data_IF_052769926497
#
_entry.id   IF_052769926497
#
_cell.length_a   1.000
_cell.length_b   1.000
_cell.length_c   1.000
_cell.angle_alpha   90.00
_cell.angle_beta   90.00
_cell.angle_gamma   90.00
#
_symmetry.space_group_name_H-M   'P 1'
#
loop_
_entity.id
_entity.type
_entity.pdbx_description
1 polymer ?
#
# COMPACT_ATOMS: atom_id res chain seq x y z
N UNK A 1 -20.20 10.06 21.45
CA UNK A 1 -19.05 8.66 21.45
C UNK A 1 -20.20 7.65 21.01
N UNK A 2 -19.48 6.77 20.06
CA UNK A 2 -20.02 5.54 19.15
C UNK A 2 -20.77 5.92 18.02
N UNK A 3 -19.43 6.35 16.93
CA UNK A 3 -20.32 6.51 15.48
C UNK A 3 -18.82 6.23 14.26
N UNK A 4 -17.77 5.99 15.23
CA UNK A 4 -16.52 6.14 14.19
C UNK A 4 -15.79 4.40 14.46
N UNK A 5 -16.77 3.53 14.27
CA UNK A 5 -16.16 2.17 14.46
C UNK A 5 -16.22 1.34 12.87
N UNK A 6 -16.69 1.72 11.90
CA UNK A 6 -16.43 1.20 10.58
C UNK A 6 -16.00 1.59 9.56
N UNK A 7 -14.55 2.62 9.91
CA UNK A 7 -13.84 2.92 8.88
C UNK A 7 -13.45 1.54 8.03
N UNK A 8 -13.49 0.71 6.92
CA UNK A 8 -13.35 -0.09 5.93
C UNK A 8 -11.63 0.25 5.75
N UNK A 9 -10.65 0.20 6.69
CA UNK A 9 -9.19 0.66 6.25
C UNK A 9 -9.34 0.18 5.12
N UNK A 10 -8.88 1.55 3.81
CA UNK A 10 -8.29 2.15 3.09
C UNK A 10 -6.91 1.02 3.26
N UNK A 11 -6.78 0.01 1.97
CA UNK A 11 -5.91 -0.77 2.34
C UNK A 11 -4.46 0.44 2.02
N UNK A 12 -3.58 -0.45 2.74
CA UNK A 12 -2.31 0.61 2.68
C UNK A 12 -1.54 -0.12 1.32
N UNK A 13 -0.64 1.38 1.06
CA UNK A 13 -0.64 1.06 -0.84
C UNK A 13 0.30 0.22 -0.93
N UNK A 14 1.15 -0.30 -0.01
CA UNK A 14 1.69 -1.62 -0.07
C UNK A 14 0.74 -2.84 -0.35
N UNK A 15 -0.19 -2.94 0.01
CA UNK A 15 -0.93 -3.97 -0.02
C UNK A 15 -2.17 -3.72 -1.45
N UNK A 16 -2.01 -2.38 -1.89
CA UNK A 16 -2.55 -2.68 -2.83
C UNK A 16 -1.78 -2.48 -4.43
N UNK A 17 -0.50 -2.66 -4.36
CA UNK A 17 0.22 -2.43 -5.63
C UNK A 17 0.93 -4.22 -5.02
N UNK A 18 0.51 -4.93 -4.15
CA UNK A 18 0.75 -6.38 -3.97
C UNK A 18 -0.40 -6.90 -4.46
N UNK A 19 -1.85 -6.47 -4.46
CA UNK A 19 -3.36 -6.78 -5.53
C UNK A 19 -2.89 -6.84 -6.43
N UNK A 20 -2.95 -5.19 -7.07
CA UNK A 20 -2.20 -5.03 -8.73
C UNK A 20 -1.60 -6.47 -9.13
N UNK A 21 0.00 -6.62 -8.22
CA UNK A 21 0.70 -7.57 -8.80
C UNK A 21 -0.11 -9.32 -9.24
N UNK A 22 -0.43 -9.03 -8.36
CA UNK A 22 -1.35 -10.93 -8.31
C UNK A 22 -2.21 -10.83 -9.43
N UNK A 23 -3.61 -9.76 -9.32
CA UNK A 23 -4.44 -9.32 -10.73
C UNK A 23 -3.71 -9.84 -12.06
N UNK A 24 -2.24 -8.79 -11.85
CA UNK A 24 -1.19 -8.96 -13.14
C UNK A 24 -1.02 -10.21 -13.46
N UNK A 25 -0.27 -10.89 -12.43
CA UNK A 25 0.03 -12.55 -12.86
C UNK A 25 -0.81 -13.22 -13.42
N UNK A 26 -1.86 -13.18 -12.55
CA UNK A 26 -3.38 -13.82 -12.74
C UNK A 26 -3.56 -13.80 -14.17
N UNK A 27 -3.62 -12.99 -15.23
CA UNK A 27 -4.14 -12.22 -16.13
C UNK A 27 -2.91 -12.78 -17.26
N UNK A 28 -1.45 -13.13 -17.02
CA UNK A 28 -0.39 -13.44 -17.61
C UNK A 28 -0.71 -15.03 -17.67
N UNK A 29 -1.28 -15.69 -16.35
CA UNK A 29 -1.80 -17.15 -16.46
C UNK A 29 -3.01 -17.88 -16.84
N UNK A 30 -3.95 -16.55 -17.09
CA UNK A 30 -4.89 -17.06 -18.71
C UNK A 30 -4.45 -16.88 -19.84
N UNK A 31 -3.73 -16.21 -19.96
CA UNK A 31 -3.20 -16.00 -21.43
C UNK A 31 -2.30 -16.89 -21.72
N UNK A 32 -1.18 -17.02 -21.29
CA UNK A 32 -0.18 -18.25 -20.92
C UNK A 32 -1.37 -19.71 -21.28
N UNK A 33 -2.20 -19.97 -20.52
CA UNK A 33 -2.96 -21.35 -20.75
C UNK A 33 -3.43 -21.04 -22.00
N UNK A 34 -3.92 -20.11 -22.47
CA UNK A 34 -4.81 -20.20 -23.71
C UNK A 34 -3.61 -20.82 -24.63
N UNK A 35 -2.41 -19.67 -24.51
CA UNK A 35 -1.79 -20.09 -25.27
C UNK A 35 -1.06 -21.52 -25.58
N UNK A 36 -0.39 -22.24 -24.73
CA UNK A 36 -0.49 -23.49 -24.12
C UNK A 36 -1.26 -24.65 -24.96
N UNK A 37 -2.62 -24.08 -24.85
CA UNK A 37 -3.81 -24.75 -25.40
C UNK A 37 -3.72 -24.87 -26.83
N UNK A 38 -3.58 -23.45 -27.60
CA UNK A 38 -3.24 -23.38 -28.65
C UNK A 38 -1.73 -24.15 -29.40
N UNK A 39 -1.22 -23.92 -28.99
CA UNK A 39 0.45 -24.66 -29.27
C UNK A 39 0.13 -26.19 -29.45
N UNK A 40 -0.78 -26.40 -27.88
CA UNK A 40 -0.95 -27.86 -28.41
C UNK A 40 -1.90 -28.83 -29.44
N UNK A 41 -2.76 -27.82 -29.76
CA UNK A 41 -3.82 -28.12 -31.04
C UNK A 41 -2.74 -28.04 -32.24
N UNK A 42 -1.88 -26.97 -32.09
CA UNK A 42 -0.81 -26.81 -33.68
C UNK A 42 -0.39 -28.01 -33.31
N UNK A 43 0.27 -28.65 -32.42
CA UNK A 43 1.33 -30.07 -32.55
C UNK A 43 0.36 -31.02 -32.42
N UNK A 44 -0.92 -31.31 -32.32
CA UNK A 44 -1.70 -32.65 -31.97
C UNK A 44 -0.90 -33.88 -32.80
N UNK A 45 -0.52 -33.34 -33.86
CA UNK A 45 -0.46 -34.85 -34.64
C UNK A 45 1.21 -35.24 -34.48
N UNK A 46 1.70 -34.47 -34.27
CA UNK A 46 3.17 -34.70 -33.73
C UNK A 46 2.85 -35.24 -31.86
N UNK A 47 1.99 -35.20 -31.23
CA UNK A 47 2.37 -35.80 -30.05
C UNK A 47 1.14 -37.18 -29.80
N UNK A 48 1.71 -37.64 -28.71
CA UNK A 48 0.59 -39.13 -28.56
C UNK A 48 -0.59 -38.83 -28.24
N UNK A 49 -1.91 -39.54 -27.90
CA UNK A 49 -3.79 -38.91 -27.83
C UNK A 49 -3.44 -38.77 -26.28
N UNK A 50 -2.70 -39.12 -25.44
CA UNK A 50 -3.11 -39.55 -23.88
C UNK A 50 -2.20 -38.31 -23.23
N UNK A 51 -1.12 -37.50 -24.32
CA UNK A 51 -0.16 -36.30 -23.70
C UNK A 51 -1.24 -34.92 -24.20
N UNK A 52 -2.02 -35.10 -25.30
CA UNK A 52 -2.74 -33.86 -25.59
C UNK A 52 -4.05 -33.92 -24.51
N UNK A 53 -4.53 -35.07 -24.37
CA UNK A 53 -5.97 -35.12 -23.36
C UNK A 53 -5.28 -34.46 -22.25
N UNK A 54 -4.27 -35.16 -21.77
CA UNK A 54 -3.93 -34.39 -20.19
C UNK A 54 -3.37 -33.09 -20.27
N UNK A 55 -2.55 -32.39 -21.42
CA UNK A 55 -2.66 -31.19 -21.31
C UNK A 55 -4.19 -30.22 -21.47
N UNK A 56 -4.87 -30.83 -22.01
CA UNK A 56 -6.39 -30.07 -22.12
C UNK A 56 -7.21 -30.20 -20.62
N UNK A 57 -6.55 -31.64 -20.24
CA UNK A 57 -7.41 -31.69 -18.59
C UNK A 57 -6.58 -30.50 -17.59
N UNK A 58 -5.70 -30.65 -17.67
CA UNK A 58 -4.60 -29.74 -16.97
C UNK A 58 -5.15 -28.15 -17.31
N UNK A 59 -5.03 -27.80 -18.39
CA UNK A 59 -5.09 -26.52 -19.13
C UNK A 59 -6.98 -25.81 -18.46
N UNK A 60 -7.96 -27.13 -18.69
CA UNK A 60 -9.00 -27.07 -18.27
C UNK A 60 -9.31 -26.07 -16.44
N UNK A 61 -8.49 -27.22 -15.99
CA UNK A 61 -8.30 -27.19 -14.25
C UNK A 61 -7.49 -26.30 -14.11
N UNK A 62 -6.77 -25.52 -15.10
CA UNK A 62 -6.14 -24.43 -14.37
C UNK A 62 -6.82 -23.34 -15.24
N UNK A 63 -7.81 -23.14 -15.60
CA UNK A 63 -8.69 -21.75 -16.40
C UNK A 63 -10.01 -21.86 -15.56
N UNK A 64 -10.50 -22.97 -14.79
CA UNK A 64 -11.22 -23.29 -13.80
C UNK A 64 -10.65 -22.42 -12.32
N UNK A 65 -9.51 -22.86 -12.15
CA UNK A 65 -8.74 -22.25 -10.68
C UNK A 65 -8.35 -20.70 -11.08
N UNK A 66 -8.25 -20.47 -12.18
CA UNK A 66 -7.36 -18.79 -12.39
C UNK A 66 -8.55 -18.13 -12.35
N UNK A 67 -9.84 -18.23 -12.78
CA UNK A 67 -11.58 -17.84 -12.88
C UNK A 67 -11.68 -17.72 -11.19
N UNK A 68 -11.73 -19.02 -10.39
CA UNK A 68 -11.91 -18.43 -8.97
C UNK A 68 -11.10 -17.46 -8.41
N UNK A 69 -9.64 -17.45 -8.72
CA UNK A 69 -8.97 -16.53 -8.60
C UNK A 69 -9.19 -14.95 -8.84
N UNK A 70 -9.72 -15.27 -9.84
CA UNK A 70 -9.57 -13.86 -10.39
C UNK A 70 -10.90 -13.20 -9.82
N UNK A 71 -12.11 -13.83 -9.81
CA UNK A 71 -13.11 -13.65 -9.36
C UNK A 71 -13.04 -13.23 -7.68
N UNK A 72 -11.94 -13.50 -7.20
CA UNK A 72 -11.85 -13.78 -6.01
C UNK A 72 -10.90 -12.15 -5.41
N UNK A 73 -10.06 -11.87 -6.39
CA UNK A 73 -9.43 -10.79 -6.35
C UNK A 73 -9.94 -9.41 -6.54
N UNK A 74 -11.55 -9.86 -7.33
CA UNK A 74 -12.42 -8.60 -7.65
C UNK A 74 -12.85 -8.16 -6.93
N UNK A 75 -13.20 -9.04 -5.88
CA UNK A 75 -14.00 -8.83 -4.76
C UNK A 75 -13.56 -8.85 -3.24
N UNK A 76 -11.74 -8.31 -3.67
CA UNK A 76 -11.05 -7.52 -2.46
C UNK A 76 -9.98 -8.43 -2.02
N UNK A 77 -8.64 -8.07 -1.03
CA UNK A 77 -7.90 -8.18 -1.02
C UNK A 77 -7.54 -9.78 -0.67
N UNK A 78 -6.56 -10.52 -1.04
CA UNK A 78 -7.10 -12.16 -1.02
C UNK A 78 -6.01 -12.44 0.01
N UNK A 79 -6.33 -13.49 1.03
CA UNK A 79 -6.21 -13.97 1.68
C UNK A 79 -4.40 -14.70 1.51
N UNK A 80 -4.15 -14.40 2.64
CA UNK A 80 -2.66 -14.33 2.45
C UNK A 80 -1.65 -15.47 2.41
N UNK A 81 -2.42 -16.80 2.67
CA UNK A 81 -2.20 -17.54 2.28
C UNK A 81 -2.32 -18.79 1.03
N UNK A 82 -3.53 -18.34 0.45
CA UNK A 82 -4.44 -18.53 -1.00
C UNK A 82 -3.37 -18.05 -2.04
N UNK A 83 -2.39 -17.52 -1.63
CA UNK A 83 -1.31 -16.83 -2.87
C UNK A 83 -0.30 -18.19 -3.05
N UNK A 84 0.40 -18.66 -1.75
CA UNK A 84 0.90 -20.21 -2.00
C UNK A 84 0.32 -21.24 -2.63
N UNK A 85 -1.13 -21.26 -2.28
CA UNK A 85 -2.19 -21.93 -2.97
C UNK A 85 -2.05 -21.89 -4.66
N UNK A 86 -2.19 -20.49 -5.05
CA UNK A 86 -2.34 -20.37 -6.73
C UNK A 86 -0.05 -20.92 -7.03
N UNK A 87 0.46 -20.81 -6.46
CA UNK A 87 1.50 -20.67 -6.99
C UNK A 87 2.07 -22.36 -7.39
N UNK A 88 1.51 -23.22 -5.92
CA UNK A 88 2.14 -24.25 -6.10
C UNK A 88 1.10 -25.13 -7.27
N UNK A 89 -0.04 -24.63 -7.28
CA UNK A 89 -1.31 -25.36 -7.88
C UNK A 89 -0.62 -25.27 -9.45
N UNK A 90 -0.30 -24.06 -9.75
CA UNK A 90 0.10 -24.07 -11.23
C UNK A 90 1.63 -24.77 -11.60
N UNK A 91 2.57 -24.72 -10.25
CA UNK A 91 3.84 -25.83 -10.49
C UNK A 91 3.59 -27.08 -10.99
N UNK A 92 2.37 -27.57 -9.47
CA UNK A 92 1.62 -29.00 -10.11
C UNK A 92 1.37 -29.21 -11.61
N UNK A 93 0.55 -28.34 -11.66
CA UNK A 93 -0.35 -28.92 -13.01
C UNK A 93 0.09 -28.94 -14.11
N UNK A 94 1.63 -28.10 -14.11
CA UNK A 94 2.34 -27.69 -15.26
C UNK A 94 3.51 -28.78 -14.74
N UNK A 95 3.91 -29.65 -13.86
CA UNK A 95 4.73 -30.71 -14.10
C UNK A 95 3.65 -31.81 -14.23
N UNK A 96 2.35 -32.30 -14.14
CA UNK A 96 1.75 -33.55 -14.15
C UNK A 96 1.69 -33.19 -15.65
N UNK A 97 1.76 -32.28 -16.50
CA UNK A 97 1.08 -31.98 -17.94
C UNK A 97 2.67 -32.28 -18.68
N UNK A 98 3.70 -31.92 -18.17
CA UNK A 98 5.26 -32.61 -18.47
C UNK A 98 5.54 -34.03 -18.43
N UNK A 99 4.84 -34.54 -17.31
CA UNK A 99 4.92 -35.98 -16.67
C UNK A 99 3.63 -36.74 -17.87
N UNK A 100 2.62 -35.71 -18.41
CA UNK A 100 1.99 -36.84 -19.28
C UNK A 100 2.46 -36.91 -20.65
N UNK A 101 3.44 -36.04 -21.17
CA UNK A 101 4.19 -36.21 -22.31
C UNK A 101 5.30 -37.43 -22.86
N UNK A 102 5.11 -38.24 -21.70
CA UNK A 102 6.24 -39.34 -21.22
C UNK A 102 7.19 -39.27 -21.33
N UNK A 103 7.64 -38.58 -20.45
CA UNK A 103 9.08 -38.69 -19.77
C UNK A 103 10.39 -38.50 -20.53
N UNK A 104 10.99 -39.04 -21.05
CA UNK A 104 12.15 -38.90 -22.11
C UNK A 104 11.59 -37.95 -23.30
N UNK A 105 11.01 -38.07 -23.82
CA UNK A 105 10.45 -36.70 -24.75
C UNK A 105 10.51 -34.95 -24.51
N UNK A 106 9.93 -35.37 -22.97
CA UNK A 106 10.07 -34.07 -22.34
C UNK A 106 11.42 -33.44 -22.01
N UNK A 107 12.23 -34.34 -21.24
CA UNK A 107 13.15 -33.79 -21.24
C UNK A 107 14.24 -33.35 -22.20
N UNK A 108 13.99 -33.51 -23.87
CA UNK A 108 14.88 -33.54 -24.65
C UNK A 108 14.37 -32.05 -25.28
N UNK A 109 12.89 -31.70 -25.56
CA UNK A 109 12.25 -31.28 -26.48
C UNK A 109 12.54 -29.76 -25.69
N UNK A 110 12.63 -28.71 -27.07
CA UNK A 110 13.06 -26.92 -27.08
C UNK A 110 11.30 -26.65 -25.88
N UNK A 111 10.33 -27.18 -26.49
CA UNK A 111 8.74 -26.87 -25.87
C UNK A 111 8.76 -26.93 -24.24
N UNK A 112 10.38 -27.40 -23.94
CA UNK A 112 10.35 -27.37 -22.62
C UNK A 112 10.93 -25.67 -22.32
N UNK A 113 11.42 -24.89 -23.33
CA UNK A 113 11.45 -23.62 -22.44
C UNK A 113 10.47 -22.93 -22.35
N UNK A 114 9.33 -22.73 -23.06
CA UNK A 114 8.02 -22.49 -22.71
C UNK A 114 7.46 -22.83 -21.35
N UNK A 115 8.31 -24.08 -20.76
CA UNK A 115 7.86 -24.10 -19.35
C UNK A 115 8.53 -23.45 -18.25
N UNK A 116 9.88 -22.95 -18.78
CA UNK A 116 10.95 -21.93 -17.47
C UNK A 116 10.36 -20.47 -17.71
N UNK A 117 9.85 -20.39 -19.40
CA UNK A 117 9.33 -18.85 -19.61
C UNK A 117 8.01 -18.48 -18.89
N UNK A 118 7.11 -19.65 -18.25
CA UNK A 118 5.75 -19.88 -17.62
C UNK A 118 6.23 -19.54 -16.03
N UNK A 119 7.21 -20.79 -15.78
CA UNK A 119 7.78 -20.50 -14.29
C UNK A 119 8.26 -19.21 -13.69
N UNK A 120 9.00 -18.32 -14.77
CA UNK A 120 9.58 -17.23 -14.63
C UNK A 120 8.39 -16.48 -14.62
N UNK A 121 7.50 -16.35 -15.77
CA UNK A 121 6.45 -15.04 -14.92
C UNK A 121 5.38 -15.44 -14.49
N UNK A 122 5.04 -16.92 -13.74
CA UNK A 122 4.81 -16.91 -12.21
C UNK A 122 5.15 -16.51 -11.28
N UNK A 123 6.68 -16.67 -11.31
CA UNK A 123 7.51 -16.14 -10.10
C UNK A 123 7.31 -14.82 -9.69
N UNK A 124 7.97 -13.96 -10.82
CA UNK A 124 7.18 -12.91 -10.85
C UNK A 124 6.38 -12.16 -9.82
N UNK A 125 6.98 -11.71 -8.74
CA UNK A 125 5.60 -11.28 -7.28
C UNK A 125 6.09 -10.03 -6.83
N UNK A 126 5.25 -9.04 -6.37
CA UNK A 126 5.67 -7.92 -6.00
C UNK A 126 6.37 -8.26 -4.05
N UNK A 127 6.09 -9.59 -3.86
CA UNK A 127 7.09 -9.77 -2.46
C UNK A 127 8.00 -11.47 -2.91
N UNK A 128 9.47 -10.59 -2.45
CA UNK A 128 10.57 -11.19 -2.83
C UNK A 128 10.52 -12.49 -2.08
N UNK A 129 9.87 -13.01 -0.84
CA UNK A 129 10.06 -14.39 -0.19
C UNK A 129 8.95 -15.38 -1.37
N UNK A 130 7.65 -14.77 -1.51
CA UNK A 130 7.39 -15.32 -2.24
C UNK A 130 7.63 -15.83 -3.58
N UNK A 131 8.21 -14.77 -3.79
CA UNK A 131 9.21 -15.20 -5.75
C UNK A 131 10.25 -16.74 -4.99
N UNK A 132 11.07 -16.48 -4.18
CA UNK A 132 12.11 -17.23 -3.72
C UNK A 132 11.42 -19.03 -3.24
N UNK A 133 10.32 -18.65 -2.22
CA UNK A 133 10.05 -20.32 -1.97
C UNK A 133 8.85 -20.75 -3.38
N UNK A 134 8.44 -20.21 -4.63
CA UNK A 134 7.58 -20.35 -5.64
C UNK A 134 8.94 -21.02 -6.80
N UNK A 135 9.81 -19.87 -6.58
CA UNK A 135 10.99 -20.78 -7.30
C UNK A 135 11.35 -21.68 -7.04
N UNK A 136 11.94 -22.13 -5.40
CA UNK A 136 12.17 -23.22 -5.05
C UNK A 136 11.71 -24.55 -5.30
N UNK A 137 10.35 -24.19 -5.04
CA UNK A 137 9.47 -25.23 -5.33
C UNK A 137 9.31 -25.82 -6.67
N UNK A 138 9.47 -25.13 -7.99
CA UNK A 138 9.40 -25.54 -9.35
C UNK A 138 10.74 -26.11 -9.14
N UNK A 139 12.26 -25.59 -8.86
CA UNK A 139 13.36 -26.28 -8.84
C UNK A 139 13.25 -27.91 -8.44
N UNK A 140 12.72 -28.00 -7.25
CA UNK A 140 11.92 -29.42 -6.66
C UNK A 140 11.18 -30.20 -7.17
N UNK A 141 10.07 -29.37 -8.21
CA UNK A 141 9.40 -30.29 -8.88
C UNK A 141 10.08 -30.51 -9.83
N UNK A 142 10.58 -29.79 -10.68
CA UNK A 142 11.58 -30.28 -11.82
C UNK A 142 12.61 -31.63 -11.71
N UNK A 143 13.63 -31.38 -10.34
CA UNK A 143 14.14 -31.90 -9.95
C UNK A 143 13.45 -33.97 -10.03
N UNK A 144 12.32 -34.00 -9.27
CA UNK A 144 11.76 -34.88 -8.99
C UNK A 144 10.67 -35.49 -9.68
N UNK A 145 10.63 -34.35 -11.33
CA UNK A 145 10.00 -35.23 -12.42
C UNK A 145 11.10 -36.15 -12.99
N UNK A 146 12.74 -35.38 -12.77
CA UNK A 146 14.00 -35.90 -13.61
C UNK A 146 14.34 -37.25 -12.67
N UNK A 147 14.18 -37.40 -11.49
CA UNK A 147 14.10 -38.36 -10.57
C UNK A 147 13.61 -39.78 -11.05
N UNK A 148 12.48 -39.66 -10.79
CA UNK A 148 11.42 -40.53 -11.25
C UNK A 148 11.52 -41.45 -12.15
N UNK A 149 11.59 -39.95 -13.67
CA UNK A 149 11.80 -40.57 -14.48
C UNK A 149 12.95 -41.76 -15.19
N UNK A 150 14.44 -41.33 -14.38
CA UNK A 150 15.62 -41.81 -14.34
C UNK A 150 14.95 -43.18 -13.76
N UNK A 151 14.21 -43.31 -12.20
CA UNK A 151 14.04 -44.09 -11.47
C UNK A 151 13.02 -45.60 -12.40
N UNK A 152 12.29 -45.06 -13.00
CA UNK A 152 11.51 -46.12 -13.54
C UNK A 152 11.88 -46.55 -14.68
N UNK A 153 13.11 -46.78 -15.09
CA UNK A 153 13.81 -47.37 -15.98
C UNK A 153 14.06 -46.53 -17.69
N UNK A 154 13.18 -45.43 -17.78
CA UNK A 154 12.95 -44.74 -18.91
C UNK A 154 13.42 -43.84 -19.56
N UNK A 155 15.25 -43.76 -18.56
CA UNK A 155 16.15 -42.81 -19.37
C UNK A 155 17.49 -43.51 -18.30
N UNK A 156 18.62 -43.64 -19.46
CA UNK A 156 19.89 -43.63 -19.00
C UNK A 156 20.69 -42.49 -19.13
N UNK A 157 21.73 -42.24 -17.84
CA UNK A 157 22.26 -41.16 -18.36
C UNK A 157 23.31 -41.29 -19.22
N UNK A 158 23.71 -39.94 -19.96
CA UNK A 158 24.51 -40.21 -21.55
C UNK A 158 25.40 -38.81 -21.23
N UNK A 159 26.06 -39.09 -22.17
CA UNK A 159 27.15 -37.75 -22.49
C UNK A 159 26.63 -36.58 -22.72
N UNK A 160 26.95 -35.56 -22.66
CA UNK A 160 27.22 -33.77 -23.61
C UNK A 160 26.66 -34.41 -24.81
N UNK A 161 26.89 -35.12 -25.58
CA UNK A 161 27.34 -35.23 -27.20
C UNK A 161 25.97 -36.06 -27.60
N UNK A 162 25.73 -36.79 -26.70
CA UNK A 162 24.46 -37.84 -27.42
C UNK A 162 22.83 -37.05 -27.37
N UNK A 163 22.81 -36.35 -28.40
CA UNK A 163 21.83 -35.63 -28.82
C UNK A 163 20.72 -36.80 -29.83
N UNK A 164 19.95 -36.44 -29.49
CA UNK A 164 18.36 -36.83 -30.04
C UNK A 164 18.60 -38.09 -30.70
N UNK A 165 19.27 -39.00 -30.97
CA UNK A 165 19.31 -40.44 -31.41
C UNK A 165 19.48 -41.40 -30.63
N UNK A 166 19.69 -40.69 -29.00
CA UNK A 166 19.59 -42.36 -28.31
C UNK A 166 18.47 -42.06 -27.73
N UNK A 167 18.11 -42.77 -26.42
CA UNK A 167 17.22 -42.88 -25.58
C UNK A 167 17.93 -42.04 -24.16
N UNK A 168 19.17 -42.16 -23.96
CA UNK A 168 19.76 -41.37 -22.91
C UNK A 168 19.90 -39.65 -22.79
N UNK A 169 19.64 -39.31 -21.83
CA UNK A 169 19.43 -37.85 -21.50
C UNK A 169 20.81 -37.47 -20.72
N UNK A 170 21.14 -36.23 -21.36
CA UNK A 170 22.62 -36.00 -20.82
C UNK A 170 22.32 -34.98 -19.38
N UNK A 171 23.31 -35.83 -18.75
CA UNK A 171 23.55 -35.52 -16.84
C UNK A 171 23.76 -34.25 -17.02
N UNK A 172 24.82 -33.49 -17.73
CA UNK A 172 24.90 -31.85 -17.75
C UNK A 172 23.92 -31.10 -18.32
N UNK A 173 23.17 -31.28 -19.37
CA UNK A 173 22.13 -30.38 -19.71
C UNK A 173 21.10 -30.36 -18.29
N UNK A 174 20.45 -31.43 -17.84
CA UNK A 174 19.98 -31.46 -16.75
C UNK A 174 20.25 -30.51 -15.82
N UNK A 175 21.57 -31.12 -15.32
CA UNK A 175 22.19 -29.83 -14.25
C UNK A 175 22.18 -28.54 -14.56
N UNK A 176 22.37 -28.00 -15.98
CA UNK A 176 22.40 -26.38 -16.26
C UNK A 176 21.33 -25.84 -16.34
N UNK A 177 19.98 -27.00 -16.84
CA UNK A 177 18.58 -26.66 -16.55
C UNK A 177 18.08 -26.03 -15.31
N UNK A 178 18.40 -27.64 -14.09
CA UNK A 178 18.41 -26.99 -12.77
C UNK A 178 19.43 -25.48 -12.38
N UNK A 179 20.42 -25.17 -12.73
CA UNK A 179 21.45 -23.71 -12.50
C UNK A 179 20.63 -22.53 -12.91
N UNK A 180 20.02 -22.83 -14.48
CA UNK A 180 19.34 -21.61 -15.04
C UNK A 180 18.34 -21.40 -14.20
N UNK A 181 17.11 -22.56 -13.83
CA UNK A 181 16.53 -22.48 -12.70
C UNK A 181 16.76 -21.40 -11.69
N UNK A 182 17.68 -21.93 -10.99
CA UNK A 182 18.20 -21.31 -9.50
C UNK A 182 18.92 -19.64 -10.25
N UNK A 183 19.27 -20.15 -11.23
CA UNK A 183 19.44 -18.30 -11.51
C UNK A 183 18.55 -17.45 -11.86
N UNK A 184 17.56 -17.57 -12.62
CA UNK A 184 16.27 -17.01 -12.81
C UNK A 184 15.16 -16.82 -11.83
N UNK A 185 15.06 -17.72 -10.78
CA UNK A 185 14.95 -17.48 -8.96
C UNK A 185 15.40 -15.97 -8.51
N UNK A 186 16.76 -16.50 -8.74
CA UNK A 186 17.36 -15.33 -7.85
C UNK A 186 17.40 -13.76 -8.64
N UNK A 187 17.17 -13.79 -9.76
CA UNK A 187 16.88 -12.90 -10.65
C UNK A 187 15.86 -12.35 -10.30
N UNK A 188 14.70 -13.02 -10.44
CA UNK A 188 13.35 -12.56 -10.51
C UNK A 188 13.15 -12.47 -8.83
N UNK A 189 13.84 -12.89 -7.90
CA UNK A 189 14.04 -12.14 -6.19
C UNK A 189 14.31 -10.95 -6.34
N UNK A 190 15.70 -10.58 -6.93
CA UNK A 190 16.40 -9.43 -7.34
C UNK A 190 15.33 -8.51 -7.80
N UNK A 191 14.93 -8.74 -8.69
CA UNK A 191 13.96 -7.85 -9.79
C UNK A 191 12.86 -7.25 -8.72
N UNK A 192 11.76 -7.92 -7.92
CA UNK A 192 11.23 -7.83 -6.67
C UNK A 192 11.66 -7.38 -5.85
N UNK A 193 12.39 -7.80 -5.18
CA UNK A 193 13.26 -6.56 -4.28
C UNK A 193 13.52 -5.18 -4.71
N UNK A 194 14.07 -4.76 -5.66
CA UNK A 194 14.56 -3.26 -6.51
C UNK A 194 13.24 -2.92 -6.81
N UNK A 195 12.33 -3.71 -7.72
CA UNK A 195 11.08 -2.95 -7.44
C UNK A 195 10.27 -1.91 -6.47
N UNK A 196 9.85 -3.25 -5.37
CA UNK A 196 9.70 -2.84 -4.38
C UNK A 196 10.16 -1.97 -3.61
N UNK A 197 11.38 -1.82 -3.49
CA UNK A 197 12.02 -0.81 -2.82
C UNK A 197 12.25 0.65 -3.85
N UNK A 198 11.61 0.87 -4.94
CA UNK A 198 11.34 2.16 -5.64
C UNK A 198 9.68 2.57 -5.07
N UNK A 199 8.98 1.35 -5.26
CA UNK A 199 7.62 1.57 -4.82
C UNK A 199 7.53 2.26 -3.55
N UNK A 200 8.20 1.62 -2.35
CA UNK A 200 8.53 1.69 -1.24
C UNK A 200 8.81 3.82 -0.94
N UNK A 201 10.31 3.45 -1.20
CA UNK A 201 10.10 5.70 -1.71
C UNK A 201 9.42 6.29 -1.77
N UNK A 202 8.37 5.77 -3.50
CA UNK A 202 7.75 6.78 -3.80
C UNK A 202 6.68 6.85 -2.98
N UNK A 203 6.05 5.94 -2.32
CA UNK A 203 4.89 5.87 -1.15
C UNK A 203 5.75 6.88 0.26
N UNK A 204 7.18 6.86 0.55
CA UNK A 204 7.21 7.41 1.74
C UNK A 204 7.38 8.99 1.19
N UNK A 205 8.21 9.38 -0.41
CA UNK A 205 7.66 10.76 -0.71
C UNK A 205 6.68 11.28 -1.10
N UNK A 206 5.32 10.55 -1.11
CA UNK A 206 4.41 11.06 -1.54
C UNK A 206 3.67 11.67 0.18
N UNK A 207 3.77 10.45 0.68
CA UNK A 207 2.97 10.77 2.10
C UNK A 207 3.60 11.74 2.98
N UNK A 208 5.30 12.11 2.99
CA UNK A 208 5.96 13.40 3.47
C UNK A 208 5.52 14.60 2.90
N UNK A 209 5.01 15.23 1.85
CA UNK A 209 4.58 15.99 0.77
C UNK A 209 3.26 16.19 1.37
N UNK A 210 2.50 15.43 1.38
CA UNK A 210 0.73 15.67 2.38
C UNK A 210 0.96 16.15 3.39
N UNK A 211 1.63 15.39 4.20
CA UNK A 211 1.47 15.67 5.90
C UNK A 211 1.98 16.97 5.69
N UNK A 212 3.44 17.51 5.10
CA UNK A 212 4.29 18.86 5.00
C UNK A 212 3.53 19.97 4.70
N UNK A 213 1.99 19.82 3.25
CA UNK A 213 1.27 20.19 2.91
C UNK A 213 -0.11 20.58 4.17
N UNK A 214 -0.39 19.49 5.02
CA UNK A 214 -1.53 19.38 5.96
C UNK A 214 -0.80 19.97 7.23
N UNK A 215 0.48 20.36 7.34
CA UNK A 215 0.97 21.31 8.36
C UNK A 215 1.19 22.07 8.53
N UNK A 216 1.51 22.87 6.65
CA UNK A 216 1.79 24.25 6.74
C UNK A 216 -0.01 24.91 6.60
N UNK A 217 -0.92 23.97 6.07
CA UNK A 217 -2.41 24.56 6.04
C UNK A 217 -3.07 24.56 7.53
N UNK A 218 -2.49 23.76 8.50
CA UNK A 218 -2.96 24.04 10.00
C UNK A 218 -2.33 25.24 10.74
N UNK A 219 -1.19 24.88 10.74
CA UNK A 219 -0.06 26.13 11.06
C UNK A 219 -0.97 27.62 10.41
N UNK A 220 -1.11 28.03 9.59
CA UNK A 220 -1.77 29.26 9.26
C UNK A 220 -3.04 29.34 9.33
N UNK A 221 -4.05 28.11 9.81
CA UNK A 221 -5.48 28.54 10.55
C UNK A 221 -4.67 28.89 11.63
N UNK A 222 -4.24 28.38 12.73
CA UNK A 222 -3.62 28.66 13.60
C UNK A 222 -3.28 30.12 13.97
N UNK A 223 -2.28 30.55 13.24
CA UNK A 223 -2.39 31.86 13.06
C UNK A 223 -3.74 32.21 12.81
N UNK A 224 -4.37 32.67 12.11
CA UNK A 224 -5.59 33.01 11.39
C UNK A 224 -6.41 33.26 13.07
N UNK A 225 -6.73 31.68 13.72
CA UNK A 225 -7.82 32.16 14.78
C UNK A 225 -6.95 32.78 15.76
N UNK A 226 -5.68 32.59 16.24
CA UNK A 226 -4.69 33.38 17.26
C UNK A 226 -5.23 34.83 17.09
N UNK A 227 -5.04 35.41 15.90
CA UNK A 227 -5.29 36.94 15.19
C UNK A 227 -6.50 37.16 15.70
N UNK A 228 -7.57 36.17 15.08
CA UNK A 228 -8.80 36.77 16.04
C UNK A 228 -9.15 36.85 16.68
N UNK A 229 -8.52 35.64 18.07
CA UNK A 229 -9.40 35.92 19.45
C UNK A 229 -8.24 37.00 19.75
N UNK A 230 -6.96 37.29 19.21
CA UNK A 230 -6.36 38.21 19.30
C UNK A 230 -7.16 39.64 19.53
N UNK A 231 -7.72 40.01 18.87
CA UNK A 231 -8.52 41.22 18.24
C UNK A 231 -9.71 41.21 19.37
N UNK A 232 -10.70 39.80 18.96
CA UNK A 232 -11.56 39.49 20.15
C UNK A 232 -11.25 40.01 21.39
N UNK A 233 -10.41 39.54 22.03
CA UNK A 233 -9.78 40.18 23.61
C UNK A 233 -9.62 41.48 23.45
N UNK A 234 -9.34 41.76 22.91
CA UNK A 234 -9.15 43.26 22.61
C UNK A 234 -10.41 44.29 22.71
N UNK A 235 -10.82 44.19 21.58
CA UNK A 235 -12.72 44.26 21.68
C UNK A 235 -13.47 44.14 23.41
N UNK A 236 -12.98 43.18 24.17
CA UNK A 236 -13.46 42.72 25.27
C UNK A 236 -13.34 43.77 26.12
N UNK A 237 -11.07 43.61 25.95
CA UNK A 237 -10.64 44.43 26.80
C UNK A 237 -11.38 45.81 27.14
N UNK A 238 -11.57 46.66 25.76
CA UNK A 238 -12.10 48.11 25.62
C UNK A 238 -13.43 48.24 26.25
N UNK A 239 -14.18 47.28 25.65
CA UNK A 239 -15.83 47.22 26.43
C UNK A 239 -16.12 47.15 27.60
N UNK A 240 -14.55 46.69 28.57
CA UNK A 240 -15.05 46.18 30.10
C UNK A 240 -14.19 47.17 30.42
N UNK A 241 -14.04 48.34 29.76
CA UNK A 241 -12.85 49.63 30.70
C UNK A 241 -14.05 51.06 30.47
N UNK A 242 -15.04 50.63 29.83
CA UNK A 242 -15.69 51.90 29.95
C UNK A 242 -16.80 51.52 30.63
N UNK A 243 -17.90 52.49 31.10
CA UNK A 243 -19.12 52.43 32.32
C UNK A 243 -20.32 52.71 31.11
N UNK A 244 -21.23 51.84 31.20
CA UNK A 244 -22.14 51.77 29.37
C UNK A 244 -23.01 53.01 29.90
N UNK A 245 -23.35 53.64 30.57
CA UNK A 245 -24.32 55.09 30.91
C UNK A 245 -23.33 56.41 30.39
N UNK A 246 -21.97 56.41 31.48
CA UNK A 246 -21.58 57.85 31.19
C UNK A 246 -20.54 57.79 29.68
N UNK A 247 -20.30 56.56 29.45
CA UNK A 247 -19.10 56.60 28.04
C UNK A 247 -17.61 56.78 28.58
N UNK A 248 -17.72 57.19 30.10
CA UNK A 248 -15.86 57.22 30.86
C UNK A 248 -15.79 55.98 30.94
N UNK A 249 -14.31 56.15 31.65
CA UNK A 249 -13.53 54.88 32.10
C UNK A 249 -14.26 54.65 33.33
N UNK A 250 -14.57 53.13 33.61
CA UNK A 250 -15.14 52.77 34.62
C UNK A 250 -13.95 52.71 35.79
N UNK A 251 -14.30 52.35 37.11
CA UNK A 251 -13.72 52.57 38.28
C UNK A 251 -12.23 51.96 37.78
N UNK A 252 -12.43 50.73 37.85
CA UNK A 252 -11.16 49.79 37.31
C UNK A 252 -10.63 50.25 36.81
N UNK A 253 -10.61 50.77 35.72
CA UNK A 253 -9.94 51.14 34.40
C UNK A 253 -9.51 52.82 35.21
N UNK A 254 -9.98 53.25 36.23
CA UNK A 254 -8.92 54.78 36.56
C UNK A 254 -8.25 54.43 37.28
N UNK A 255 -8.38 53.14 38.39
CA UNK A 255 -7.99 52.71 40.03
C UNK A 255 -6.06 52.32 39.34
N UNK A 256 -6.24 51.44 38.14
CA UNK A 256 -4.84 51.22 37.25
C UNK A 256 -4.46 52.19 36.52
N UNK A 257 -4.83 53.19 36.00
CA UNK A 257 -4.43 54.47 35.55
C UNK A 257 -3.60 55.40 36.42
N UNK A 258 -4.21 55.73 37.58
CA UNK A 258 -4.07 56.14 39.13
C UNK A 258 -2.29 55.49 39.51
N UNK A 259 -2.66 53.92 39.87
CA UNK A 259 -1.57 53.55 40.24
C UNK A 259 -0.31 53.52 39.11
N UNK A 260 -0.52 53.79 37.68
CA UNK A 260 0.66 53.63 36.67
C UNK A 260 1.36 55.07 36.60
N UNK A 261 0.58 56.17 36.62
CA UNK A 261 0.60 57.74 36.73
C UNK A 261 1.41 58.23 38.22
N UNK A 262 0.71 57.46 38.93
CA UNK A 262 1.41 58.05 40.59
C UNK A 262 3.52 57.34 40.38
N UNK A 263 3.15 55.72 39.70
CA UNK A 263 4.28 55.26 39.97
C UNK A 263 5.20 56.09 38.97
N UNK A 264 4.77 56.65 37.82
CA UNK A 264 5.59 57.20 37.07
C UNK A 264 6.13 58.84 37.64
N UNK A 265 4.73 59.27 37.60
CA UNK A 265 5.19 60.85 38.83
C UNK A 265 6.46 60.29 40.01
N UNK A 266 6.65 59.25 40.15
CA UNK A 266 7.70 59.28 41.29
C UNK A 266 9.12 58.95 40.73
N UNK A 267 9.06 58.43 39.54
CA UNK A 267 10.39 58.45 38.96
C UNK A 267 10.54 59.68 38.13
N UNK A 268 9.69 60.20 37.48
CA UNK A 268 9.90 61.38 37.16
C UNK A 268 10.09 62.62 37.84
N UNK A 269 9.89 62.74 39.37
CA UNK A 269 9.72 63.42 39.82
C UNK A 269 8.51 64.91 39.79
N UNK A 270 7.54 64.35 39.41
CA UNK A 270 6.48 65.43 38.54
C UNK A 270 5.34 65.17 39.56
N UNK A 271 4.38 66.34 39.51
CA UNK A 271 3.03 66.55 40.81
C UNK A 271 2.33 65.45 39.75
N UNK A 272 1.51 64.79 40.47
CA UNK A 272 0.36 63.96 40.02
C UNK A 272 -0.88 64.55 40.86
N UNK A 273 -1.89 65.01 40.29
CA UNK A 273 -2.92 65.85 40.73
C UNK A 273 -4.18 65.02 40.22
N UNK A 274 -4.99 64.41 40.76
CA UNK A 274 -6.39 64.16 41.22
C UNK A 274 -7.63 64.56 41.52
N UNK A 275 -8.59 64.65 40.59
CA UNK A 275 -9.68 65.63 41.06
C UNK A 275 -11.13 64.54 41.17
N UNK A 276 -11.35 64.54 42.39
CA UNK A 276 -13.08 63.78 42.63
C UNK A 276 -14.32 64.48 42.68
N UNK A 277 -15.42 64.07 41.32
CA UNK A 277 -16.70 65.34 41.86
C UNK A 277 -17.55 64.89 41.82
N UNK A 278 -18.36 64.74 42.75
CA UNK A 278 -20.02 63.92 43.13
C UNK A 278 -20.94 65.11 42.88
N UNK A 279 -22.11 64.63 42.29
CA UNK A 279 -23.43 65.82 41.86
C UNK A 279 -24.09 65.74 43.31
N UNK A 280 -24.47 66.62 43.94
CA UNK A 280 -25.18 67.21 44.89
C UNK A 280 -26.25 66.80 45.05
N UNK A 281 -27.34 66.20 45.50
CA UNK A 281 -28.08 66.03 46.25
C UNK A 281 -29.27 65.32 44.76
N UNK A 282 -28.39 64.31 44.09
CA UNK A 282 -28.85 63.41 42.94
C UNK A 282 -29.66 62.52 43.58
N UNK A 283 -30.06 62.21 44.61
CA UNK A 283 -31.39 61.18 45.03
C UNK A 283 -32.42 61.67 45.08
N UNK A 284 -32.75 62.86 45.56
CA UNK A 284 -33.80 63.99 45.06
C UNK A 284 -34.49 63.50 43.80
N UNK A 285 -33.47 64.19 43.09
CA UNK A 285 -33.93 64.18 41.43
C UNK A 285 -33.99 62.92 40.55
N UNK A 286 -33.79 61.70 41.36
CA UNK A 286 -34.17 60.30 40.66
C UNK A 286 -35.20 59.96 41.50
N UNK A 287 -35.73 60.65 42.85
CA UNK A 287 -36.59 59.74 43.22
C UNK A 287 -38.24 60.70 43.32
N UNK A 288 -38.02 61.93 42.60
CA UNK A 288 -38.75 63.30 41.98
C UNK A 288 -39.52 62.81 40.59
N UNK A 289 -38.23 62.15 39.65
CA UNK A 289 -38.20 62.66 38.39
C UNK A 289 -38.58 60.98 37.57
N UNK A 290 -38.24 60.06 38.72
CA UNK A 290 -37.82 58.68 38.19
C UNK A 290 -36.52 58.42 37.51
N UNK A 291 -36.22 57.21 38.09
CA UNK A 291 -34.85 56.86 37.52
C UNK A 291 -34.19 57.00 36.24
N UNK A 292 -35.07 57.17 35.12
CA UNK A 292 -34.63 57.66 33.68
C UNK A 292 -34.39 58.81 33.40
N UNK A 293 -34.74 59.91 34.21
CA UNK A 293 -34.47 61.17 34.22
C UNK A 293 -32.76 61.73 34.82
N UNK A 294 -33.00 60.55 35.78
CA UNK A 294 -31.21 60.82 36.27
C UNK A 294 -30.34 60.14 35.50
N UNK A 295 -30.68 59.54 34.66
CA UNK A 295 -29.78 58.39 33.73
C UNK A 295 -29.35 60.01 32.44
N UNK A 296 -30.58 60.57 32.26
CA UNK A 296 -29.86 61.53 31.27
C UNK A 296 -29.45 62.75 31.67
#
# INVERSE_FOLDING_TARGET
MSSMESQHRAPIPFEQEEHKSELYINRVRLWLTLLYIGAAVGIRQEIPAHSFQMILFGSLINLLYAGVVHLQLQKGPMVWWLRYVSISTDILLLSLIIFAFGGYRTLKTEAFLLYFIWVGLSTLRFSPRLTLVSGAFAVAAYSFVTLVTISSGGVQLGSITEAFTSDSVSGSNSLLRIAFLAFFVLLASYISKRYRSIVERAIVSGLEEERSLRLIYTLDRLRATQKELAQRNRELAHLSEVDALTQLYNRRKIDLILQQMALQSRKSNTALCVILLDIDHFKSVNDQHGHQMGER
#
